data_IF_102506502027
#
_entry.id   IF_102506502027
#
_cell.length_a   1.000
_cell.length_b   1.000
_cell.length_c   1.000
_cell.angle_alpha   90.00
_cell.angle_beta   90.00
_cell.angle_gamma   90.00
#
_symmetry.space_group_name_H-M   'P 1'
#
loop_
_entity.id
_entity.type
_entity.pdbx_description
1 polymer ?
#
# COMPACT_ATOMS: atom_id res chain seq x y z
N UNK A 1 16.29 -1.12 8.91
CA UNK A 1 15.66 -0.17 7.89
C UNK A 1 14.31 0.32 8.84
N UNK A 2 13.84 -0.39 8.98
CA UNK A 2 12.84 -0.47 10.22
C UNK A 2 12.66 -0.09 11.89
N UNK A 3 13.89 -0.64 11.87
CA UNK A 3 14.18 -0.87 13.61
C UNK A 3 14.18 0.33 13.86
N UNK A 4 14.20 1.70 13.30
CA UNK A 4 14.57 3.12 14.02
C UNK A 4 12.68 3.20 14.09
N UNK A 5 12.36 3.08 13.08
CA UNK A 5 10.84 3.20 12.96
C UNK A 5 10.11 2.51 13.87
N UNK A 6 10.30 1.51 14.47
CA UNK A 6 9.55 0.37 15.47
C UNK A 6 10.32 0.82 16.94
N UNK A 7 10.95 1.63 16.95
CA UNK A 7 11.76 1.80 17.83
C UNK A 7 12.51 0.79 18.83
N UNK A 8 12.89 -0.33 18.02
CA UNK A 8 13.67 -1.14 18.82
C UNK A 8 14.81 -1.03 19.28
N UNK A 9 15.19 -1.27 20.22
CA UNK A 9 16.56 -1.51 20.87
C UNK A 9 16.98 -2.89 21.02
N UNK A 10 18.10 -3.49 20.82
CA UNK A 10 18.54 -4.91 20.99
C UNK A 10 18.98 -5.09 22.32
N UNK A 11 18.70 -6.05 22.89
CA UNK A 11 19.13 -6.56 24.58
C UNK A 11 19.88 -7.69 24.25
N UNK A 12 19.34 -8.70 23.63
CA UNK A 12 20.55 -9.82 23.79
C UNK A 12 20.06 -11.25 22.61
N UNK A 13 20.62 -11.98 22.24
CA UNK A 13 20.53 -13.13 21.48
C UNK A 13 21.44 -12.50 19.56
N UNK A 14 21.49 -13.09 18.32
CA UNK A 14 22.09 -13.14 17.98
C UNK A 14 20.94 -12.01 16.39
N UNK A 15 21.37 -10.80 16.12
CA UNK A 15 20.11 -10.66 15.14
C UNK A 15 20.73 -10.85 14.18
N UNK A 16 21.12 -11.60 13.76
CA UNK A 16 22.25 -12.21 12.28
C UNK A 16 21.34 -12.00 11.29
N UNK A 17 21.88 -11.94 9.96
CA UNK A 17 21.28 -12.09 8.95
C UNK A 17 20.43 -12.75 8.13
N UNK A 18 20.39 -13.85 8.79
CA UNK A 18 19.97 -15.41 8.35
C UNK A 18 18.56 -15.77 8.69
N UNK A 19 17.58 -14.97 9.43
CA UNK A 19 16.63 -14.67 10.34
C UNK A 19 15.51 -13.81 8.95
N UNK A 20 14.59 -14.98 8.65
CA UNK A 20 13.78 -14.28 7.36
C UNK A 20 12.45 -14.84 7.74
N UNK A 21 11.30 -13.92 7.56
CA UNK A 21 9.99 -14.41 7.63
C UNK A 21 9.78 -15.33 6.07
N UNK A 22 9.43 -16.84 6.27
CA UNK A 22 8.98 -17.81 5.26
C UNK A 22 7.50 -17.76 4.91
N UNK A 23 7.29 -17.55 3.82
CA UNK A 23 5.46 -17.58 3.68
C UNK A 23 5.79 -19.20 3.84
N UNK A 24 5.11 -19.93 4.75
CA UNK A 24 4.70 -20.91 4.99
C UNK A 24 3.68 -21.59 3.97
N UNK A 25 3.80 -22.07 2.90
CA UNK A 25 2.82 -23.23 1.72
C UNK A 25 3.18 -24.62 2.46
N UNK A 26 3.42 -25.22 3.92
CA UNK A 26 3.51 -25.84 4.67
C UNK A 26 2.08 -26.06 4.99
N UNK A 27 1.61 -27.11 5.82
CA UNK A 27 0.77 -27.46 6.19
C UNK A 27 1.25 -28.25 7.33
N UNK A 28 1.33 -27.93 8.31
CA UNK A 28 1.47 -28.67 9.29
C UNK A 28 0.74 -29.57 9.92
N UNK A 29 1.23 -30.17 10.77
CA UNK A 29 0.02 -30.86 11.36
C UNK A 29 -0.43 -30.78 12.23
N UNK A 30 -1.87 -30.31 12.37
CA UNK A 30 -2.60 -29.76 13.81
C UNK A 30 -2.64 -30.53 14.81
N UNK A 31 -1.66 -31.72 14.94
CA UNK A 31 -1.84 -32.70 15.97
C UNK A 31 -1.72 -32.03 17.41
N UNK A 32 -1.34 -31.44 18.14
CA UNK A 32 -1.26 -30.56 19.20
C UNK A 32 -1.27 -29.21 19.51
N UNK A 33 -2.68 -28.89 19.86
CA UNK A 33 -3.12 -27.40 20.05
C UNK A 33 -3.05 -27.48 21.76
N UNK A 34 -1.97 -26.58 22.53
CA UNK A 34 -1.83 -26.55 23.47
C UNK A 34 -3.39 -26.15 24.38
N UNK A 35 -3.66 -26.58 25.57
CA UNK A 35 -4.36 -25.94 26.30
C UNK A 35 -4.68 -24.48 26.30
N UNK A 36 -3.62 -23.73 26.40
CA UNK A 36 -3.65 -22.40 25.69
C UNK A 36 -2.99 -21.78 24.86
N UNK A 37 -3.70 -21.64 23.64
CA UNK A 37 -3.03 -21.16 22.98
C UNK A 37 -2.76 -19.54 22.55
N UNK A 38 -3.18 -18.85 22.80
CA UNK A 38 -2.93 -17.14 22.71
C UNK A 38 -3.03 -16.66 23.79
N UNK A 39 -2.16 -15.79 24.32
CA UNK A 39 -2.03 -15.11 25.68
C UNK A 39 -1.93 -13.30 24.78
N UNK A 40 -2.47 -12.81 24.72
CA UNK A 40 -2.41 -11.35 24.17
C UNK A 40 -1.88 -11.33 22.95
N UNK A 41 -0.88 -10.83 22.62
CA UNK A 41 0.09 -10.99 21.43
C UNK A 41 1.06 -12.27 21.65
N UNK A 42 0.96 -13.34 22.23
CA UNK A 42 2.21 -14.50 22.64
C UNK A 42 1.37 -15.44 22.01
N UNK A 43 1.83 -16.00 20.42
CA UNK A 43 1.61 -17.10 19.73
C UNK A 43 2.18 -18.18 20.05
N UNK A 44 1.85 -19.27 21.29
CA UNK A 44 2.35 -20.07 21.32
C UNK A 44 2.00 -21.52 20.04
N UNK A 45 0.91 -21.78 18.83
CA UNK A 45 0.68 -22.28 17.98
C UNK A 45 1.57 -22.07 17.14
N UNK A 46 1.99 -20.63 16.62
CA UNK A 46 3.16 -20.26 15.38
C UNK A 46 4.51 -19.78 16.41
N UNK A 47 5.01 -20.70 17.34
CA UNK A 47 5.98 -20.05 18.15
C UNK A 47 7.41 -19.30 17.21
N UNK A 48 7.10 -19.85 15.84
CA UNK A 48 8.49 -19.56 14.94
C UNK A 48 8.09 -18.02 14.28
N UNK A 49 6.62 -17.40 14.77
CA UNK A 49 6.80 -16.11 14.37
C UNK A 49 7.16 -14.99 15.08
N UNK A 50 7.41 -13.46 15.07
CA UNK A 50 7.73 -12.33 15.89
C UNK A 50 6.92 -13.06 17.12
N UNK A 51 7.04 -12.59 18.40
CA UNK A 51 6.55 -13.05 19.40
C UNK A 51 6.88 -11.55 20.56
N UNK A 52 5.66 -10.99 20.50
CA UNK A 52 5.24 -9.34 21.05
C UNK A 52 4.68 -9.71 22.98
N UNK A 53 5.33 -9.41 23.87
CA UNK A 53 5.28 -9.57 24.92
C UNK A 53 5.18 -8.07 25.73
N UNK A 54 4.19 -7.76 26.02
CA UNK A 54 3.90 -6.50 27.11
C UNK A 54 3.13 -7.19 28.39
N UNK A 55 2.60 -5.95 29.30
CA UNK A 55 2.19 -6.20 30.54
C UNK A 55 1.44 -7.68 30.75
N UNK A 56 0.58 -7.54 29.86
CA UNK A 56 -0.63 -9.02 30.35
C UNK A 56 0.06 -10.17 29.68
N UNK A 57 0.80 -10.24 28.92
CA UNK A 57 1.48 -11.38 28.22
C UNK A 57 2.31 -11.89 29.65
N UNK A 58 3.48 -11.02 30.38
CA UNK A 58 4.23 -10.62 31.40
C UNK A 58 3.36 -11.39 32.21
N UNK A 59 2.18 -10.62 33.34
CA UNK A 59 1.38 -10.96 34.03
C UNK A 59 0.89 -12.73 34.08
N UNK A 60 0.31 -12.81 32.62
CA UNK A 60 0.34 -14.60 32.55
C UNK A 60 1.49 -15.23 32.98
N UNK A 61 2.46 -15.05 32.33
CA UNK A 61 3.24 -15.81 32.56
C UNK A 61 3.76 -16.01 34.09
N UNK A 62 3.89 -15.28 34.97
CA UNK A 62 4.11 -14.57 36.16
C UNK A 62 2.97 -15.08 36.65
N UNK A 63 1.64 -15.98 36.68
CA UNK A 63 0.81 -16.58 37.06
C UNK A 63 1.21 -18.08 37.42
N UNK A 64 2.02 -18.47 36.65
CA UNK A 64 2.16 -20.24 36.11
C UNK A 64 3.34 -20.51 36.99
N UNK A 65 3.02 -21.87 37.89
CA UNK A 65 4.57 -22.32 38.24
C UNK A 65 5.38 -22.15 38.19
N UNK A 66 6.56 -22.62 38.62
CA UNK A 66 8.06 -22.59 38.27
C UNK A 66 7.80 -23.87 36.76
N UNK A 67 7.00 -24.98 37.19
CA UNK A 67 7.52 -26.10 36.24
C UNK A 67 6.87 -25.19 34.51
N UNK A 68 5.12 -25.12 34.89
CA UNK A 68 4.57 -24.70 34.10
C UNK A 68 5.62 -23.48 33.10
N UNK A 69 5.72 -22.42 34.06
CA UNK A 69 6.35 -21.59 33.00
C UNK A 69 7.80 -21.72 32.28
N UNK A 70 8.63 -22.47 33.21
CA UNK A 70 10.09 -23.40 32.20
C UNK A 70 9.41 -23.76 31.22
N UNK A 71 8.19 -24.95 31.07
CA UNK A 71 7.65 -26.12 30.03
C UNK A 71 7.78 -24.81 28.98
N UNK A 72 6.32 -23.73 29.49
CA UNK A 72 5.87 -22.42 28.38
C UNK A 72 7.43 -21.63 27.49
N UNK A 73 7.83 -21.26 28.40
CA UNK A 73 9.51 -20.77 27.90
C UNK A 73 10.19 -21.65 26.59
N UNK A 74 10.05 -22.51 27.19
CA UNK A 74 11.19 -24.00 25.97
C UNK A 74 10.41 -23.83 24.69
N UNK A 75 9.21 -24.28 25.22
CA UNK A 75 8.03 -24.74 23.88
C UNK A 75 8.51 -23.50 23.05
N UNK A 76 8.05 -22.23 23.51
CA UNK A 76 8.44 -20.83 22.82
C UNK A 76 9.71 -20.72 22.15
N UNK A 77 10.54 -20.89 22.74
CA UNK A 77 12.38 -20.39 22.13
C UNK A 77 12.47 -22.31 21.43
N UNK A 78 11.72 -23.61 21.79
CA UNK A 78 11.83 -24.30 20.92
C UNK A 78 11.06 -24.44 19.28
N UNK A 79 10.21 -23.61 19.52
CA UNK A 79 9.69 -23.26 18.30
C UNK A 79 10.48 -22.02 17.29
N UNK A 80 11.97 -21.56 17.38
CA UNK A 80 12.69 -20.77 16.99
C UNK A 80 11.85 -19.78 16.52
N UNK A 81 11.31 -18.73 17.20
CA UNK A 81 10.83 -17.33 16.78
C UNK A 81 11.90 -16.67 16.02
N UNK A 82 11.30 -15.50 14.72
CA UNK A 82 11.79 -14.96 14.35
C UNK A 82 12.73 -14.23 15.52
N UNK A 83 12.26 -13.02 16.43
CA UNK A 83 12.43 -12.75 17.54
C UNK A 83 11.32 -12.74 18.36
N UNK A 84 11.68 -11.78 19.40
CA UNK A 84 11.04 -11.91 20.86
C UNK A 84 11.23 -9.98 21.15
N UNK A 85 9.98 -9.66 21.38
CA UNK A 85 9.89 -8.00 21.37
C UNK A 85 9.30 -7.57 22.98
N UNK A 86 9.70 -7.04 23.82
CA UNK A 86 9.32 -6.43 25.20
C UNK A 86 8.88 -5.18 24.44
N UNK A 87 7.45 -4.90 25.32
CA UNK A 87 7.06 -3.44 24.54
C UNK A 87 6.77 -2.93 26.17
N UNK A 88 6.36 -1.56 25.94
CA UNK A 88 6.21 -0.52 27.23
C UNK A 88 6.96 -0.52 27.73
N UNK A 89 8.45 -1.06 27.80
CA UNK A 89 9.66 -0.40 28.49
C UNK A 89 9.58 -1.76 29.42
N UNK A 90 9.02 -2.91 29.36
CA UNK A 90 9.73 -3.54 30.18
C UNK A 90 10.62 -4.44 30.14
N UNK A 91 11.04 -4.52 31.47
CA UNK A 91 12.86 -5.35 31.72
C UNK A 91 12.57 -6.37 31.68
N UNK A 92 13.69 -7.00 30.72
CA UNK A 92 13.76 -8.48 29.78
C UNK A 92 13.93 -9.44 31.48
N UNK A 93 13.16 -10.50 31.63
CA UNK A 93 13.66 -10.76 32.74
C UNK A 93 14.94 -12.08 32.39
N UNK A 94 15.38 -12.12 33.36
CA UNK A 94 16.88 -12.75 33.13
C UNK A 94 16.76 -14.40 32.35
N UNK A 95 15.58 -14.96 32.69
CA UNK A 95 14.80 -16.23 32.39
C UNK A 95 14.97 -16.39 30.81
N UNK A 96 14.39 -15.52 30.01
CA UNK A 96 14.54 -15.02 28.94
C UNK A 96 15.90 -14.60 28.13
N UNK A 97 16.88 -13.98 28.85
CA UNK A 97 17.78 -13.57 28.38
C UNK A 97 18.94 -15.00 28.34
N UNK A 98 19.10 -15.92 29.05
CA UNK A 98 19.91 -16.74 29.57
C UNK A 98 19.30 -17.86 28.05
N UNK A 99 18.08 -17.80 27.90
CA UNK A 99 17.23 -18.83 26.80
C UNK A 99 17.73 -18.17 25.19
N UNK A 100 17.70 -16.71 25.60
CA UNK A 100 18.07 -15.91 24.37
C UNK A 100 19.76 -16.59 24.10
N UNK A 101 20.16 -16.27 25.00
CA UNK A 101 22.05 -16.47 24.55
C UNK A 101 22.39 -17.92 24.66
N UNK A 102 21.77 -19.08 24.67
CA UNK A 102 21.90 -20.37 24.21
C UNK A 102 21.66 -20.45 23.08
N UNK A 103 20.30 -20.18 22.54
CA UNK A 103 19.94 -20.19 21.64
C UNK A 103 20.09 -19.74 20.43
N UNK A 104 20.63 -18.41 20.30
CA UNK A 104 20.60 -17.58 19.30
C UNK A 104 19.81 -16.54 19.27
N UNK A 105 18.16 -16.89 19.58
CA UNK A 105 17.32 -16.10 19.24
C UNK A 105 17.17 -14.67 19.31
N UNK A 106 17.17 -13.34 18.50
CA UNK A 106 16.99 -12.34 18.88
C UNK A 106 16.23 -11.67 20.00
N UNK A 107 16.20 -11.22 21.45
CA UNK A 107 15.79 -10.04 21.71
C UNK A 107 15.26 -8.71 21.87
N UNK A 108 14.40 -7.98 21.52
CA UNK A 108 14.37 -6.59 21.50
C UNK A 108 13.59 -5.90 22.54
N UNK A 109 13.58 -4.70 22.94
CA UNK A 109 12.60 -3.73 23.42
C UNK A 109 12.22 -2.59 22.92
N UNK A 110 10.75 -2.25 23.30
CA UNK A 110 10.67 -0.92 22.52
C UNK A 110 9.41 -0.17 23.52
N UNK A 111 9.99 0.91 23.45
CA UNK A 111 8.71 1.75 24.04
C UNK A 111 7.14 1.58 23.99
N UNK A 112 7.14 1.55 22.92
CA UNK A 112 5.71 1.43 22.41
C UNK A 112 4.93 0.25 22.98
N UNK A 113 3.56 0.75 23.15
CA UNK A 113 3.06 -0.48 23.78
C UNK A 113 2.72 -1.90 22.44
N UNK A 114 2.28 -2.90 22.99
CA UNK A 114 1.90 -4.05 22.31
C UNK A 114 0.94 -4.03 21.08
N UNK A 115 0.10 -3.16 21.03
CA UNK A 115 -1.20 -3.11 20.21
C UNK A 115 -0.81 -2.46 19.01
N UNK A 116 0.03 -1.36 19.23
CA UNK A 116 0.84 -0.23 18.32
C UNK A 116 2.15 -0.95 17.46
N UNK A 117 2.85 -1.40 18.94
CA UNK A 117 4.23 -2.25 17.87
C UNK A 117 3.31 -3.14 16.81
N UNK A 118 2.44 -4.03 16.93
CA UNK A 118 2.04 -5.19 16.26
C UNK A 118 1.07 -4.40 15.25
N UNK A 119 0.19 -3.64 15.41
CA UNK A 119 -0.22 -3.09 13.88
C UNK A 119 1.15 -2.35 13.26
N UNK A 120 2.47 -1.79 13.64
CA UNK A 120 3.46 -1.52 12.77
C UNK A 120 4.13 -2.31 12.21
N UNK A 121 4.29 -3.44 12.97
CA UNK A 121 5.11 -4.43 12.37
C UNK A 121 4.36 -4.96 11.34
N UNK A 122 2.79 -5.42 11.21
CA UNK A 122 1.97 -5.43 10.52
C UNK A 122 1.97 -4.97 9.05
N UNK A 123 2.11 -3.49 9.56
CA UNK A 123 1.90 -2.44 8.52
C UNK A 123 3.42 -2.85 7.13
N UNK A 124 4.47 -2.90 8.39
CA UNK A 124 5.71 -3.13 7.32
C UNK A 124 6.00 -4.13 7.13
N UNK A 125 5.84 -5.52 7.48
CA UNK A 125 5.81 -6.65 6.74
C UNK A 125 4.61 -6.73 5.81
N UNK A 126 3.54 -6.23 5.71
CA UNK A 126 3.19 -6.48 4.75
C UNK A 126 3.84 -5.63 3.55
N UNK A 127 3.88 -4.43 3.73
CA UNK A 127 4.83 -3.61 2.91
C UNK A 127 6.28 -3.95 2.36
N UNK A 128 6.68 -5.17 3.08
CA UNK A 128 7.93 -5.62 2.43
C UNK A 128 8.01 -6.60 1.48
N UNK A 129 7.03 -7.50 1.90
CA UNK A 129 6.63 -8.79 1.38
C UNK A 129 5.54 -8.52 0.25
N UNK A 130 5.00 -7.38 0.22
CA UNK A 130 4.21 -7.23 -1.10
C UNK A 130 4.39 -7.76 -2.54
N UNK A 131 3.53 -8.35 -3.17
CA UNK A 131 3.48 -9.06 -4.51
C UNK A 131 3.85 -7.56 -4.98
N UNK A 132 4.67 -7.06 -6.30
CA UNK A 132 5.16 -5.75 -6.66
C UNK A 132 4.87 -6.28 -8.20
N UNK A 133 4.88 -5.10 -9.23
CA UNK A 133 4.79 -4.72 -10.13
C UNK A 133 5.56 -3.34 -10.44
N UNK A 134 5.98 -3.48 -12.05
CA UNK A 134 6.46 -2.20 -12.54
C UNK A 134 5.07 -2.05 -13.32
N UNK A 135 4.38 -0.69 -13.67
CA UNK A 135 4.01 -0.76 -14.74
C UNK A 135 4.27 1.17 -15.51
N UNK A 136 4.47 1.22 -17.14
CA UNK A 136 4.67 2.37 -18.01
C UNK A 136 3.38 3.50 -17.92
N UNK A 137 4.07 4.76 -17.20
CA UNK A 137 3.34 5.49 -17.19
C UNK A 137 3.89 6.56 -16.06
N UNK A 138 2.79 7.75 -16.20
CA UNK A 138 3.72 9.12 -15.10
C UNK A 138 2.45 8.72 -13.95
N UNK A 139 2.91 8.82 -12.95
CA UNK A 139 2.02 8.28 -11.39
C UNK A 139 1.72 9.63 -10.62
N UNK A 140 1.00 10.40 -10.90
CA UNK A 140 0.63 11.34 -10.05
C UNK A 140 -0.25 11.38 -8.63
N UNK A 141 -0.36 12.32 -7.75
CA UNK A 141 -1.53 12.47 -6.44
C UNK A 141 -2.51 13.81 -7.89
N UNK A 142 -3.16 13.37 -8.25
CA UNK A 142 -4.80 14.43 -8.62
C UNK A 142 -5.78 14.56 -8.03
N UNK A 143 -6.19 15.69 -7.57
CA UNK A 143 -6.80 15.99 -6.28
C UNK A 143 -7.50 14.89 -4.93
N UNK A 144 -6.29 14.69 -4.73
CA UNK A 144 -6.14 13.81 -3.50
C UNK A 144 -6.20 12.20 -3.73
N UNK A 145 -6.31 12.07 -5.18
CA UNK A 145 -5.84 10.51 -5.91
C UNK A 145 -5.45 10.04 -5.91
N UNK A 146 -4.13 9.10 -6.03
CA UNK A 146 -3.37 8.35 -6.71
C UNK A 146 -4.07 8.12 -8.18
N UNK A 147 -3.39 8.58 -9.14
CA UNK A 147 -3.57 8.50 -10.62
C UNK A 147 -2.60 7.71 -11.39
N UNK A 148 -2.70 7.05 -12.75
CA UNK A 148 -1.98 6.43 -13.40
C UNK A 148 -2.54 6.63 -15.01
N UNK A 149 -0.94 7.48 -15.30
CA UNK A 149 -1.59 8.27 -16.73
C UNK A 149 -0.68 6.79 -17.69
N UNK A 150 -1.63 6.19 -18.60
CA UNK A 150 -0.70 4.93 -19.67
C UNK A 150 -1.35 6.08 -21.11
N UNK A 151 -0.69 5.02 -21.67
CA UNK A 151 -0.89 5.20 -23.52
C UNK A 151 0.58 5.17 -23.88
N UNK A 152 0.19 5.21 -25.75
CA UNK A 152 1.53 4.94 -26.40
C UNK A 152 2.81 5.69 -26.15
N UNK A 153 3.87 5.80 -26.06
CA UNK A 153 5.00 6.16 -26.16
C UNK A 153 5.04 7.89 -27.13
N UNK A 154 5.55 8.69 -26.49
CA UNK A 154 5.53 9.95 -27.37
C UNK A 154 3.44 10.51 -27.60
N UNK A 155 2.91 10.37 -26.62
CA UNK A 155 1.24 10.72 -26.55
C UNK A 155 1.09 11.99 -25.20
N UNK A 156 2.33 12.48 -24.84
CA UNK A 156 2.34 13.30 -24.12
C UNK A 156 2.14 13.07 -22.78
N UNK A 157 2.21 11.94 -22.19
CA UNK A 157 2.35 12.19 -21.02
C UNK A 157 2.50 12.59 -19.80
N UNK A 158 4.10 13.04 -20.25
CA UNK A 158 5.12 13.49 -19.25
C UNK A 158 4.84 15.25 -19.65
N UNK A 159 4.27 15.58 -20.69
CA UNK A 159 3.90 17.05 -20.80
C UNK A 159 2.69 17.48 -20.18
N UNK A 160 1.86 16.64 -19.83
CA UNK A 160 0.58 16.46 -19.37
C UNK A 160 0.96 16.39 -18.26
N UNK A 161 2.02 15.68 -17.50
CA UNK A 161 2.20 15.62 -16.05
C UNK A 161 2.73 17.09 -15.59
N UNK A 162 3.52 17.72 -16.38
CA UNK A 162 4.36 18.67 -15.94
C UNK A 162 3.38 19.54 -15.86
N UNK A 163 1.88 19.74 -16.91
CA UNK A 163 1.13 20.77 -16.59
C UNK A 163 0.29 20.51 -15.66
N UNK A 164 0.04 19.01 -14.80
CA UNK A 164 -0.88 18.80 -13.61
C UNK A 164 -0.16 19.36 -12.52
N UNK A 165 1.16 19.03 -12.68
CA UNK A 165 1.89 19.87 -11.37
C UNK A 165 2.16 21.37 -10.92
N UNK A 166 2.25 22.03 -12.89
CA UNK A 166 1.73 23.64 -12.36
C UNK A 166 0.30 23.87 -11.90
N UNK A 167 -0.54 23.34 -11.99
CA UNK A 167 -1.99 23.37 -11.33
C UNK A 167 -1.67 22.92 -10.28
N UNK A 168 -0.62 22.29 -9.45
CA UNK A 168 -0.72 22.18 -8.13
C UNK A 168 -1.45 20.77 -7.87
N UNK A 169 -0.92 19.97 -8.71
CA UNK A 169 -0.88 18.61 -8.24
C UNK A 169 0.48 17.73 -8.17
N UNK A 170 0.21 16.82 -7.65
CA UNK A 170 1.95 16.14 -7.41
C UNK A 170 2.30 15.15 -8.11
N UNK A 171 4.00 14.99 -8.27
CA UNK A 171 4.53 14.26 -9.21
C UNK A 171 5.00 12.66 -8.08
N UNK A 172 4.37 11.38 -8.47
CA UNK A 172 5.03 10.19 -7.84
C UNK A 172 6.06 10.06 -8.20
N UNK A 173 5.89 9.55 -9.88
CA UNK A 173 7.15 9.17 -10.01
C UNK A 173 6.62 8.62 -11.62
N UNK A 174 7.42 8.79 -12.97
CA UNK A 174 7.76 9.11 -13.82
C UNK A 174 8.38 7.87 -14.90
N UNK A 175 7.77 7.53 -16.01
CA UNK A 175 8.14 6.18 -16.60
C UNK A 175 7.88 4.80 -16.16
N UNK A 176 8.63 4.81 -14.60
CA UNK A 176 8.46 2.96 -14.17
C UNK A 176 7.65 3.34 -12.30
N UNK A 177 6.66 3.39 -12.34
CA UNK A 177 6.27 3.65 -10.94
C UNK A 177 5.95 2.08 -10.74
N UNK A 178 6.59 2.01 -9.40
CA UNK A 178 6.37 0.81 -8.70
C UNK A 178 5.16 0.31 -7.81
N UNK A 179 4.33 -0.39 -8.16
CA UNK A 179 2.91 -0.67 -7.42
C UNK A 179 3.44 -1.81 -6.93
N UNK A 180 2.63 -2.07 -5.29
CA UNK A 180 2.77 -3.05 -4.49
C UNK A 180 1.13 -3.07 -3.98
N UNK A 181 1.16 -4.87 -3.68
CA UNK A 181 -0.43 -4.70 -3.24
C UNK A 181 0.05 -5.18 -1.70
N UNK A 182 -0.56 -4.05 -1.02
CA UNK A 182 -0.74 -3.91 0.32
C UNK A 182 -1.81 -4.19 1.19
N UNK A 183 -2.84 -4.39 0.84
CA UNK A 183 -3.83 -5.12 1.22
C UNK A 183 -5.26 -5.76 0.32
N UNK A 184 -6.02 -6.63 0.73
CA UNK A 184 -6.79 -7.19 -0.33
C UNK A 184 -7.50 -6.84 -1.71
N UNK A 185 -8.05 -4.88 -1.14
CA UNK A 185 -8.36 -4.27 -2.10
C UNK A 185 -7.39 -2.68 -2.31
N UNK A 186 -6.28 -2.78 -1.94
CA UNK A 186 -5.15 -1.71 -1.93
C UNK A 186 -3.76 -2.04 -2.63
N UNK A 187 -3.32 -1.41 -3.90
CA UNK A 187 -2.34 -1.42 -4.41
C UNK A 187 -1.55 0.27 -4.14
N UNK A 188 -0.81 0.06 -4.00
CA UNK A 188 0.07 1.92 -3.59
C UNK A 188 1.43 1.52 -4.25
N UNK A 189 1.67 3.03 -5.14
CA UNK A 189 2.64 3.25 -6.04
C UNK A 189 3.56 4.27 -5.30
N UNK A 190 4.85 4.00 -6.17
CA UNK A 190 5.74 4.70 -5.42
C UNK A 190 6.60 4.76 -6.61
N UNK A 191 7.62 5.68 -6.76
CA UNK A 191 8.96 5.37 -7.08
C UNK A 191 9.97 5.46 -6.87
N UNK A 192 10.95 4.28 -7.55
CA UNK A 192 12.21 3.76 -7.65
C UNK A 192 13.02 4.91 -7.75
N UNK A 193 13.81 4.54 -6.03
CA UNK A 193 14.75 5.60 -5.65
C UNK A 193 15.67 5.96 -6.63
N UNK A 194 16.03 5.53 -7.68
CA UNK A 194 17.05 5.90 -8.47
C UNK A 194 16.68 6.92 -9.83
N UNK A 195 15.48 7.40 -9.92
CA UNK A 195 14.56 8.65 -10.76
C UNK A 195 13.90 9.10 -10.03
N UNK A 196 13.44 8.79 -8.68
CA UNK A 196 12.80 9.79 -7.54
C UNK A 196 13.17 11.21 -7.99
N UNK A 197 11.47 12.01 -8.02
CA UNK A 197 11.96 13.30 -8.37
C UNK A 197 11.85 13.81 -9.63
N UNK A 198 12.29 12.88 -10.78
CA UNK A 198 12.68 13.71 -12.34
C UNK A 198 11.36 13.27 -12.91
N UNK A 199 11.36 13.84 -13.95
CA UNK A 199 10.50 14.02 -15.01
C UNK A 199 11.13 14.32 -15.98
N UNK A 200 10.92 13.37 -17.27
CA UNK A 200 11.79 13.42 -18.98
C UNK A 200 10.40 14.61 -18.88
N UNK A 201 10.90 15.81 -20.54
CA UNK A 201 10.10 16.01 -21.05
C UNK A 201 10.58 15.95 -22.16
N UNK A 202 9.93 15.36 -23.45
CA UNK A 202 10.79 15.84 -24.83
C UNK A 202 10.95 17.02 -25.33
N UNK A 203 11.88 17.71 -25.74
CA UNK A 203 12.32 18.86 -25.90
C UNK A 203 13.05 19.56 -24.75
N UNK A 204 12.90 18.96 -23.68
CA UNK A 204 13.08 19.95 -22.60
C UNK A 204 14.35 19.23 -21.52
N UNK A 205 14.22 17.56 -21.88
CA UNK A 205 15.42 16.65 -21.07
C UNK A 205 14.59 16.71 -19.57
N UNK A 206 15.67 16.06 -18.77
CA UNK A 206 15.22 15.55 -17.25
C UNK A 206 15.36 17.13 -16.50
N UNK A 207 14.05 16.95 -15.77
CA UNK A 207 13.68 17.88 -14.89
C UNK A 207 13.24 17.19 -13.66
N UNK A 208 14.24 18.23 -12.50
CA UNK A 208 14.12 17.99 -11.21
C UNK A 208 12.79 18.74 -10.62
N UNK A 209 11.85 18.04 -10.39
CA UNK A 209 10.25 18.60 -10.30
C UNK A 209 10.81 19.20 -8.66
N UNK A 210 11.30 18.78 -7.74
CA UNK A 210 11.25 19.14 -6.45
C UNK A 210 12.10 20.20 -6.64
N UNK A 211 13.17 20.60 -7.39
CA UNK A 211 13.83 21.73 -7.05
C UNK A 211 13.30 22.72 -8.10
N UNK A 212 12.64 22.81 -8.73
CA UNK A 212 11.85 23.71 -10.25
C UNK A 212 10.65 24.09 -8.71
N UNK A 213 9.67 22.97 -8.23
CA UNK A 213 8.35 23.27 -7.55
C UNK A 213 7.96 22.92 -5.97
N UNK A 214 9.13 23.26 -5.70
CA UNK A 214 9.30 22.43 -4.09
C UNK A 214 8.43 21.18 -4.08
N UNK A 215 9.22 21.21 -2.48
CA UNK A 215 8.11 19.59 -1.78
C UNK A 215 6.89 19.76 -1.98
N UNK A 216 6.16 20.79 -2.05
CA UNK A 216 4.56 20.56 -2.44
C UNK A 216 4.44 19.71 -4.06
N UNK A 217 4.80 19.89 -4.80
CA UNK A 217 4.87 19.01 -6.18
C UNK A 217 5.30 17.83 -5.95
N UNK A 218 5.82 17.22 -4.80
CA UNK A 218 6.13 15.66 -5.09
C UNK A 218 5.16 14.87 -3.93
N UNK A 219 5.34 13.59 -4.45
CA UNK A 219 4.64 13.16 -3.44
C UNK A 219 5.15 11.67 -3.70
N UNK A 220 5.80 10.33 -1.94
CA UNK A 220 6.40 10.09 -1.89
C UNK A 220 5.44 8.12 -2.44
N UNK A 221 4.41 8.42 -1.88
CA UNK A 221 3.64 6.97 -2.92
C UNK A 221 2.12 7.58 -2.41
N UNK A 222 0.70 7.00 -3.27
CA UNK A 222 0.01 7.15 -3.11
C UNK A 222 -1.05 5.74 -3.09
N UNK A 223 -2.17 5.82 -3.10
CA UNK A 223 -3.02 4.14 -3.58
C UNK A 223 -3.52 5.16 -4.97
N UNK A 224 -3.06 3.89 -5.59
CA UNK A 224 -3.88 3.74 -6.78
C UNK A 224 -5.16 3.50 -7.26
N UNK A 225 -6.02 5.05 -7.25
CA UNK A 225 -7.48 4.91 -7.75
C UNK A 225 -8.17 4.88 -9.01
N UNK A 226 -7.26 5.27 -10.01
CA UNK A 226 -7.52 5.32 -11.57
C UNK A 226 -6.51 4.94 -12.23
N UNK A 227 -6.80 4.88 -13.64
CA UNK A 227 -5.96 4.78 -14.88
C UNK A 227 -6.65 5.13 -15.82
N UNK A 228 -5.57 6.86 -16.14
CA UNK A 228 -6.14 7.62 -17.21
C UNK A 228 -5.36 7.03 -18.75
N UNK A 229 -5.82 6.78 -19.34
CA UNK A 229 -5.36 6.13 -20.63
C UNK A 229 -5.33 7.07 -21.70
N UNK A 230 -4.49 7.52 -22.14
CA UNK A 230 -4.15 8.50 -22.84
C UNK A 230 -3.90 8.04 -24.65
N UNK A 231 -5.10 8.26 -25.39
CA UNK A 231 -5.33 7.29 -26.81
C UNK A 231 -5.43 8.10 -27.69
N UNK A 232 -4.74 8.27 -28.83
CA UNK A 232 -4.62 9.01 -30.06
C UNK A 232 -5.76 8.56 -30.96
N UNK A 233 -6.64 8.76 -31.31
CA UNK A 233 -8.31 8.40 -32.24
C UNK A 233 -8.34 9.04 -33.12
N UNK A 234 -8.49 8.56 -34.20
CA UNK A 234 -9.31 9.02 -35.93
C UNK A 234 -10.59 9.79 -35.08
N UNK A 235 -11.28 10.38 -36.31
CA UNK A 235 -12.33 10.99 -36.02
C UNK A 235 -13.59 10.08 -36.10
N UNK A 236 -13.96 9.55 -36.80
CA UNK A 236 -14.31 7.80 -37.11
C UNK A 236 -14.46 7.54 -35.44
N UNK A 237 -13.35 6.93 -35.13
CA UNK A 237 -13.59 6.73 -33.72
C UNK A 237 -13.94 7.44 -32.85
N UNK A 238 -13.68 8.95 -32.44
CA UNK A 238 -14.65 9.85 -31.51
C UNK A 238 -15.50 9.77 -32.10
N UNK A 239 -16.32 9.71 -33.23
CA UNK A 239 -18.03 9.66 -33.59
C UNK A 239 -18.31 8.17 -32.75
N UNK A 240 -17.71 7.28 -32.69
CA UNK A 240 -18.50 6.00 -31.87
C UNK A 240 -18.76 5.72 -30.64
N UNK A 241 -17.75 6.91 -29.70
CA UNK A 241 -17.42 7.21 -28.43
C UNK A 241 -19.45 7.45 -28.14
N UNK A 242 -19.82 6.50 -26.80
CA UNK A 242 -20.74 6.70 -26.16
C UNK A 242 -20.29 8.22 -25.67
N UNK A 243 -21.28 9.36 -26.20
CA UNK A 243 -21.10 10.53 -25.31
C UNK A 243 -21.79 10.78 -23.67
N UNK A 244 -22.07 9.95 -23.34
CA UNK A 244 -23.25 9.91 -22.27
C UNK A 244 -22.39 9.37 -21.12
N UNK A 245 -21.49 8.09 -21.24
CA UNK A 245 -20.98 6.81 -20.74
C UNK A 245 -19.39 7.72 -20.91
N UNK A 246 -18.59 7.66 -22.01
CA UNK A 246 -17.38 7.14 -22.15
C UNK A 246 -16.55 6.13 -22.71
N UNK A 247 -15.26 5.79 -21.94
CA UNK A 247 -14.81 4.72 -22.77
C UNK A 247 -14.15 4.23 -21.21
N UNK A 248 -15.08 3.23 -20.47
CA UNK A 248 -14.55 2.94 -19.20
C UNK A 248 -14.46 1.33 -19.54
N UNK A 249 -13.24 0.61 -18.24
CA UNK A 249 -12.65 -0.77 -18.54
C UNK A 249 -12.48 -0.55 -17.34
N UNK A 250 -12.45 -2.09 -16.65
CA UNK A 250 -11.75 -2.62 -15.60
C UNK A 250 -10.40 -2.95 -15.75
N UNK A 251 -9.52 -2.63 -14.96
CA UNK A 251 -7.97 -3.26 -15.39
C UNK A 251 -7.45 -3.80 -13.75
N UNK A 252 -7.06 -4.72 -13.96
CA UNK A 252 -6.45 -5.81 -12.36
C UNK A 252 -5.07 -5.59 -13.11
N UNK A 253 -4.72 -5.03 -11.37
CA UNK A 253 -3.15 -4.96 -11.10
C UNK A 253 -3.13 -5.39 -9.94
N UNK A 254 -1.92 -6.62 -9.84
CA UNK A 254 -1.75 -7.43 -8.64
C UNK A 254 -2.88 -8.30 -8.36
N UNK A 255 -4.20 -8.22 -9.30
CA UNK A 255 -5.03 -9.39 -8.09
C UNK A 255 -6.42 -8.29 -7.73
N UNK A 256 -5.93 -6.83 -8.06
CA UNK A 256 -7.04 -5.37 -7.20
C UNK A 256 -7.83 -5.07 -8.65
N UNK A 257 -8.53 -4.94 -8.64
CA UNK A 257 -9.56 -3.75 -9.97
C UNK A 257 -9.30 -2.46 -9.83
N UNK A 258 -8.92 -1.86 -10.83
CA UNK A 258 -8.87 -0.56 -10.94
C UNK A 258 -9.18 -0.17 -11.92
N UNK A 259 -10.36 1.24 -12.16
CA UNK A 259 -11.40 1.65 -12.98
C UNK A 259 -10.05 2.44 -14.42
N UNK A 260 -10.56 2.09 -15.61
CA UNK A 260 -9.91 2.86 -16.17
C UNK A 260 -10.76 4.09 -16.84
N UNK A 261 -10.53 4.92 -17.05
CA UNK A 261 -10.99 6.14 -18.27
C UNK A 261 -10.02 6.08 -19.27
N UNK A 262 -10.43 6.17 -20.52
CA UNK A 262 -9.93 6.57 -21.54
C UNK A 262 -10.31 7.60 -22.32
N UNK A 263 -8.99 8.98 -22.79
CA UNK A 263 -9.27 10.02 -22.91
C UNK A 263 -8.84 10.07 -24.44
N UNK A 264 -9.45 10.43 -24.98
CA UNK A 264 -9.11 10.50 -26.99
C UNK A 264 -7.99 12.00 -26.69
N UNK A 265 -6.55 11.98 -27.12
CA UNK A 265 -5.77 13.15 -27.50
C UNK A 265 -5.93 13.84 -29.02
N UNK A 266 -6.22 15.17 -28.97
CA UNK A 266 -6.56 15.70 -30.28
C UNK A 266 -6.14 16.94 -30.11
N UNK A 267 -5.86 17.68 -31.23
CA UNK A 267 -5.56 18.83 -31.13
C UNK A 267 -6.63 19.77 -30.48
N UNK A 268 -5.91 21.16 -29.91
CA UNK A 268 -7.14 21.82 -29.14
C UNK A 268 -7.57 21.93 -28.13
N UNK A 269 -7.89 20.27 -27.63
CA UNK A 269 -8.31 19.50 -26.34
C UNK A 269 -7.03 20.11 -25.11
N UNK A 270 -7.73 20.77 -24.00
CA UNK A 270 -7.02 20.58 -22.68
C UNK A 270 -7.15 19.61 -21.94
N UNK A 271 -5.89 18.60 -21.97
CA UNK A 271 -6.29 17.33 -21.45
C UNK A 271 -5.87 17.21 -19.39
N UNK A 272 -5.24 18.28 -19.47
CA UNK A 272 -5.21 18.71 -17.88
C UNK A 272 -6.90 18.70 -17.30
N UNK A 273 -6.95 19.74 -17.62
CA UNK A 273 -9.01 20.10 -17.43
C UNK A 273 -9.24 18.42 -17.74
N UNK A 274 -9.16 17.83 -18.47
CA UNK A 274 -10.19 16.33 -19.06
C UNK A 274 -9.59 15.23 -17.24
N UNK A 275 -8.77 15.05 -17.57
CA UNK A 275 -7.88 14.50 -16.14
C UNK A 275 -8.79 14.83 -14.92
N UNK A 276 -8.43 15.97 -14.61
CA UNK A 276 -9.26 16.82 -13.74
C UNK A 276 -10.64 16.48 -12.89
N UNK A 277 -11.08 16.52 -14.47
CA UNK A 277 -12.55 16.13 -14.54
C UNK A 277 -12.97 15.12 -14.48
N UNK A 278 -12.08 14.34 -14.87
CA UNK A 278 -12.17 12.53 -14.67
C UNK A 278 -11.84 12.52 -13.70
N UNK A 279 -11.54 12.77 -12.61
CA UNK A 279 -10.67 12.46 -11.53
C UNK A 279 -11.86 12.81 -10.39
N UNK A 280 -12.81 14.08 -10.68
CA UNK A 280 -13.44 14.54 -9.61
C UNK A 280 -15.04 13.74 -10.52
N UNK A 281 -15.40 13.08 -11.17
CA UNK A 281 -16.20 12.28 -11.45
C UNK A 281 -15.93 10.81 -11.01
N UNK A 282 -14.67 10.56 -11.20
CA UNK A 282 -14.51 9.09 -10.36
C UNK A 282 -14.66 9.05 -8.88
N UNK A 283 -14.50 10.40 -8.12
CA UNK A 283 -14.79 10.77 -6.62
C UNK A 283 -16.49 10.65 -6.18
N UNK A 284 -17.05 11.20 -7.33
CA UNK A 284 -18.78 11.16 -6.93
C UNK A 284 -19.52 9.82 -7.46
N UNK A 285 -18.31 9.55 -8.42
CA UNK A 285 -19.42 7.87 -8.63
C UNK A 285 -18.71 6.74 -7.01
N UNK A 286 -17.13 6.72 -6.71
CA UNK A 286 -17.22 6.30 -5.44
C UNK A 286 -18.07 6.36 -4.50
N UNK A 287 -18.99 8.05 -4.36
CA UNK A 287 -19.88 8.05 -3.46
C UNK A 287 -21.24 8.06 -3.86
N UNK A 288 -21.25 7.15 -4.73
CA UNK A 288 -22.34 6.53 -4.87
C UNK A 288 -23.12 7.29 -6.34
N UNK A 289 -22.32 8.70 -6.85
CA UNK A 289 -23.48 9.37 -7.65
C UNK A 289 -22.98 9.70 -9.39
N UNK A 290 -23.66 8.89 -10.41
CA UNK A 290 -23.39 8.56 -11.28
C UNK A 290 -24.49 9.66 -12.31
N UNK A 291 -23.10 10.38 -12.57
CA UNK A 291 -24.12 11.74 -13.25
C UNK A 291 -24.82 11.46 -14.73
N UNK A 292 -24.13 10.25 -15.59
CA UNK A 292 -24.84 10.06 -16.81
C UNK A 292 -26.60 9.15 -16.50
N UNK A 293 -26.44 8.65 -15.28
CA UNK A 293 -27.62 7.88 -14.68
C UNK A 293 -28.74 8.60 -14.83
N UNK A 294 -28.00 9.70 -13.58
CA UNK A 294 -28.84 10.66 -12.95
C UNK A 294 -29.45 11.94 -14.15
N UNK A 295 -28.94 11.89 -15.29
CA UNK A 295 -29.27 12.76 -16.46
C UNK A 295 -30.14 11.92 -17.35
N UNK A 296 -29.99 10.71 -17.29
CA UNK A 296 -31.00 9.71 -18.48
C UNK A 296 -32.46 9.59 -17.37
N UNK A 297 -32.58 9.52 -15.85
CA UNK A 297 -33.36 9.99 -15.37
C UNK A 297 -34.16 10.70 -15.47
N UNK A 298 -33.64 12.03 -15.25
CA UNK A 298 -34.16 13.29 -15.75
C UNK A 298 -34.78 13.90 -16.83
N UNK A 299 -34.41 13.48 -17.78
CA UNK A 299 -34.48 13.35 -19.51
C UNK A 299 -35.63 12.19 -19.58
N UNK A 300 -35.61 11.26 -18.88
CA UNK A 300 -37.03 10.23 -19.15
C UNK A 300 -38.28 10.93 -18.35
N UNK A 301 -38.01 11.59 -17.39
CA UNK A 301 -39.11 12.28 -16.08
C UNK A 301 -39.45 13.51 -16.99
N UNK A 302 -38.83 13.91 -18.02
CA UNK A 302 -39.19 15.26 -18.48
C UNK A 302 -40.21 14.83 -19.89
N UNK A 303 -39.57 13.63 -20.45
CA UNK A 303 -40.19 13.27 -21.82
C UNK A 303 -41.78 12.90 -21.40
N UNK A 304 -42.27 11.89 -19.83
CA UNK A 304 -43.19 11.41 -19.56
C UNK A 304 -44.26 12.53 -19.50
N UNK A 305 -43.44 13.50 -18.54
CA UNK A 305 -44.60 14.41 -18.17
C UNK A 305 -45.06 15.32 -18.94
N UNK A 306 -44.64 15.76 -20.62
CA UNK A 306 -44.48 16.35 -21.80
C UNK A 306 -45.65 15.80 -22.54
N UNK A 307 -45.34 14.05 -22.42
CA UNK A 307 -46.53 12.93 -23.05
C UNK A 307 -47.62 12.87 -22.48
N UNK A 308 -48.08 13.19 -21.37
CA UNK A 308 -49.47 13.42 -20.92
C UNK A 308 -50.21 14.69 -20.98
N UNK A 309 -49.68 15.88 -21.89
CA UNK A 309 -50.41 16.94 -22.03
C UNK A 309 -50.68 16.51 -23.54
#
# INVERSE_FOLDING_TARGET
TYRKKLALTHVCGNPGDDRYIQYETAQRDETEVPDVSFVGHLNFIHPHRIQVLGKGEMEYLDSLDYRERNSALNNLFAGNPLCIVFTGNIETPDDFIALSQNTGIPIFSSPHGSQMLVNNLQYYISYSLANRTTLHGVFLEVSGIGVLLTGESSVGKSELALELVTRGHRLIADDAPEFARIAPDIVSGSCPPAIKHFLEVRGLGVLNIQAMFGDSAIKESKYLRLIVNLQKMSDQQLQQIDRLRGIHKIRSILGVEVEQVTLPVAPGRNLAVLVEVAVRNHILALKGYNAAEAFVARQTQYIQKNSNK
#
